data_IF_437976254114
#
_entry.id   IF_437976254114
#
_cell.length_a   1.000
_cell.length_b   1.000
_cell.length_c   1.000
_cell.angle_alpha   90.00
_cell.angle_beta   90.00
_cell.angle_gamma   90.00
#
_symmetry.space_group_name_H-M   'P 1'
#
loop_
_entity.id
_entity.type
_entity.pdbx_description
1 polymer ?
#
# COMPACT_ATOMS: atom_id res chain seq x y z
N UNK A 1 -7.70 -9.89 2.49
CA UNK A 1 -6.76 -9.58 0.15
C UNK A 1 -6.07 -8.16 1.10
N UNK A 2 -5.25 -7.98 -0.03
CA UNK A 2 -3.98 -6.93 0.81
C UNK A 2 -4.76 -5.64 1.39
N UNK A 3 -5.48 -5.00 1.21
CA UNK A 3 -6.32 -3.93 1.07
C UNK A 3 -6.47 -4.27 3.31
N UNK A 4 -7.05 -5.28 3.44
CA UNK A 4 -7.57 -5.83 4.80
C UNK A 4 -6.18 -5.97 5.51
N UNK A 5 -5.04 -6.84 4.83
CA UNK A 5 -3.76 -6.58 5.49
C UNK A 5 -3.24 -5.62 6.68
N UNK A 6 -2.97 -4.73 5.32
CA UNK A 6 -2.61 -2.64 5.32
C UNK A 6 -3.53 -2.19 6.30
N UNK A 7 -5.03 -2.34 7.18
CA UNK A 7 -5.53 -1.88 7.64
C UNK A 7 -5.17 -2.49 9.07
N UNK A 8 -5.05 -3.84 9.19
CA UNK A 8 -4.88 -4.42 10.51
C UNK A 8 -4.02 -4.07 11.00
N UNK A 9 -2.55 -3.82 9.88
CA UNK A 9 -1.20 -3.47 10.50
C UNK A 9 -1.51 -2.45 10.78
N UNK A 10 -1.87 -1.23 10.36
CA UNK A 10 -2.46 0.12 10.69
C UNK A 10 -2.51 0.31 12.22
N UNK A 11 -4.16 -0.70 12.23
CA UNK A 11 -4.81 -0.71 13.35
C UNK A 11 -4.29 -1.13 14.30
N UNK A 12 -3.13 -2.08 14.74
CA UNK A 12 -2.15 -2.81 15.35
C UNK A 12 -1.26 -1.59 15.90
N UNK A 13 -0.96 -0.97 15.14
CA UNK A 13 0.16 0.18 15.30
C UNK A 13 -0.55 1.57 15.65
N UNK A 14 -1.80 1.39 15.72
CA UNK A 14 -2.46 3.17 16.21
C UNK A 14 -2.42 3.74 14.90
N UNK A 15 -1.68 3.72 13.76
CA UNK A 15 -1.76 4.47 12.45
C UNK A 15 -3.27 4.80 12.08
N UNK A 16 -3.62 6.32 12.17
CA UNK A 16 -4.82 6.50 11.10
C UNK A 16 -4.32 6.19 9.52
N UNK A 17 -5.16 4.92 9.38
CA UNK A 17 -5.38 4.78 7.51
C UNK A 17 -6.84 5.33 6.62
N UNK A 18 -6.69 6.04 5.94
CA UNK A 18 -7.35 5.82 4.88
C UNK A 18 -7.28 5.30 4.00
N UNK A 19 -8.10 4.24 3.33
CA UNK A 19 -8.09 3.27 2.35
C UNK A 19 -8.82 3.36 1.11
N UNK A 20 -7.93 4.12 0.03
CA UNK A 20 -8.81 3.73 -0.74
C UNK A 20 -8.34 2.96 -2.22
N UNK A 21 -9.76 1.65 -2.39
CA UNK A 21 -9.22 0.86 -3.59
C UNK A 21 -10.23 1.51 -4.51
N UNK A 22 -9.20 1.04 -5.43
CA UNK A 22 -9.58 1.51 -6.86
C UNK A 22 -8.71 1.16 -8.11
N UNK A 23 -9.20 1.10 -9.23
CA UNK A 23 -8.16 0.07 -9.95
C UNK A 23 -6.70 0.91 -10.28
N UNK A 24 -6.01 0.59 -11.39
CA UNK A 24 -5.15 1.22 -11.62
C UNK A 24 -4.99 2.41 -12.61
N UNK A 25 -5.73 2.14 -13.57
CA UNK A 25 -6.03 3.15 -14.23
C UNK A 25 -6.65 4.56 -13.15
N UNK A 26 -7.01 4.22 -12.22
CA UNK A 26 -7.75 5.21 -11.92
C UNK A 26 -7.12 6.35 -10.28
N UNK A 27 -5.86 5.44 -10.42
CA UNK A 27 -4.44 5.89 -9.13
C UNK A 27 -4.29 7.30 -9.39
N UNK A 28 -3.98 7.63 -10.64
CA UNK A 28 -3.69 8.85 -10.76
C UNK A 28 -4.83 10.60 -10.38
N UNK A 29 -6.00 9.50 -10.14
CA UNK A 29 -6.93 10.62 -9.99
C UNK A 29 -6.82 10.69 -8.28
N UNK A 30 -6.42 9.64 -7.72
CA UNK A 30 -6.70 9.35 -5.96
C UNK A 30 -5.49 9.56 -5.37
N UNK A 31 -4.55 9.90 -6.41
CA UNK A 31 -2.73 9.88 -5.68
C UNK A 31 -2.76 11.70 -5.08
N UNK A 32 -3.66 12.61 -4.96
CA UNK A 32 -3.61 13.66 -4.59
C UNK A 32 -3.91 13.16 -3.05
N UNK A 33 -2.80 13.64 -2.35
CA UNK A 33 -3.04 13.47 -0.54
C UNK A 33 -2.39 11.79 -0.34
N UNK A 34 -2.20 11.09 -1.07
CA UNK A 34 -1.64 9.58 -0.75
C UNK A 34 -0.20 9.75 -0.38
N UNK A 35 -0.06 9.18 0.78
CA UNK A 35 1.31 8.42 1.30
C UNK A 35 1.97 7.68 1.03
N UNK A 36 0.77 6.57 0.04
CA UNK A 36 1.42 5.38 -0.49
C UNK A 36 0.77 4.63 -1.58
N UNK A 37 1.37 4.58 -2.32
CA UNK A 37 0.64 3.34 -3.11
C UNK A 37 0.89 1.87 -3.51
N UNK A 38 -0.42 1.48 -3.17
CA UNK A 38 -0.05 -0.27 -3.06
C UNK A 38 -0.88 -1.21 -4.35
N UNK A 39 0.30 -1.77 -4.88
CA UNK A 39 -0.26 -2.38 -6.63
C UNK A 39 -0.33 -4.20 -5.91
N UNK A 40 -0.76 -4.65 -6.71
CA UNK A 40 -1.10 -6.29 -6.54
C UNK A 40 -0.85 -6.52 -8.04
N UNK A 41 -0.75 -5.88 -8.55
CA UNK A 41 -0.47 -5.75 -9.59
C UNK A 41 0.94 -5.80 -10.67
N UNK A 42 1.41 -5.99 -11.45
CA UNK A 42 2.61 -5.01 -11.77
C UNK A 42 2.36 -4.05 -12.79
N UNK A 43 3.40 -3.04 -12.43
CA UNK A 43 2.74 -1.52 -12.52
C UNK A 43 4.14 -1.20 -12.49
N UNK A 44 4.76 -0.89 -14.13
CA UNK A 44 6.07 -0.25 -14.05
C UNK A 44 6.00 1.55 -14.37
N UNK A 45 5.22 2.15 -13.95
CA UNK A 45 4.46 3.74 -14.10
C UNK A 45 5.19 3.75 -12.76
N UNK A 46 5.87 5.15 -12.46
CA UNK A 46 5.77 5.89 -11.41
C UNK A 46 4.83 6.83 -11.18
N UNK A 47 3.85 7.45 -9.73
CA UNK A 47 3.33 8.30 -9.12
C UNK A 47 3.65 9.44 -9.03
N UNK A 48 4.70 10.08 -9.57
CA UNK A 48 4.96 11.21 -8.88
C UNK A 48 6.40 10.88 -7.82
N UNK A 49 6.28 11.40 -7.05
CA UNK A 49 7.24 11.39 -5.54
C UNK A 49 6.71 9.93 -4.27
N UNK A 50 5.32 9.45 -4.85
CA UNK A 50 4.76 8.33 -3.88
C UNK A 50 4.75 7.17 -4.00
N UNK A 51 5.90 6.64 -2.96
CA UNK A 51 6.42 5.39 -2.48
C UNK A 51 5.39 4.36 -3.34
N UNK A 52 5.74 3.22 -3.99
CA UNK A 52 4.69 2.39 -5.04
C UNK A 52 5.23 1.09 -3.74
N UNK A 53 4.55 0.39 -3.96
CA UNK A 53 4.82 -0.79 -3.01
C UNK A 53 3.76 -2.08 -3.79
N UNK A 54 4.66 -2.94 -3.99
CA UNK A 54 3.78 -4.49 -4.19
C UNK A 54 3.12 -5.08 -3.80
N UNK A 55 1.89 -5.18 -3.67
CA UNK A 55 0.96 -6.09 -3.02
C UNK A 55 0.81 -7.84 -2.74
N UNK A 56 1.56 -8.00 -3.71
CA UNK A 56 1.48 -9.36 -4.09
C UNK A 56 2.06 -10.64 -3.27
N UNK A 57 3.12 -9.95 -2.09
CA UNK A 57 3.04 -10.88 -0.87
C UNK A 57 1.79 -10.89 -0.01
N UNK A 58 1.10 -10.10 0.21
CA UNK A 58 -0.82 -10.35 0.81
C UNK A 58 -1.65 -11.23 -0.18
N UNK A 59 -0.92 -11.63 -0.95
CA UNK A 59 -1.99 -12.36 -2.18
C UNK A 59 -1.35 -13.93 -2.37
N UNK A 60 0.01 -13.67 -2.14
CA UNK A 60 0.86 -15.74 -2.51
C UNK A 60 1.12 -15.88 -0.67
N UNK A 61 0.49 -15.17 0.11
CA UNK A 61 1.04 -15.36 1.54
C UNK A 61 2.31 -15.75 1.99
N UNK A 62 3.75 -15.13 1.06
CA UNK A 62 4.45 -15.35 1.18
C UNK A 62 5.44 -13.75 1.27
N UNK A 63 6.22 -13.92 2.36
CA UNK A 63 7.08 -12.42 2.41
C UNK A 63 5.89 -11.55 3.10
N UNK A 64 5.16 -11.71 3.31
CA UNK A 64 4.14 -10.80 4.00
C UNK A 64 4.81 -9.61 5.00
N UNK A 65 5.91 -9.93 5.91
CA UNK A 65 6.27 -9.76 6.99
C UNK A 65 7.44 -8.78 6.76
N UNK A 66 7.84 -8.76 6.23
CA UNK A 66 8.85 -7.66 4.59
C UNK A 66 8.32 -6.71 4.16
N UNK A 67 6.97 -7.07 3.94
CA UNK A 67 6.29 -5.74 3.08
C UNK A 67 5.37 -5.21 4.39
N UNK A 68 4.81 -5.80 5.30
CA UNK A 68 4.67 -4.89 6.31
C UNK A 68 5.55 -4.00 6.92
N UNK A 69 6.61 -4.21 7.39
CA UNK A 69 7.93 -3.68 7.44
C UNK A 69 8.07 -2.42 6.50
N UNK A 70 8.38 -2.44 5.27
CA UNK A 70 8.17 -1.55 4.67
C UNK A 70 7.17 -0.38 4.72
N UNK A 71 6.00 -0.89 4.69
CA UNK A 71 4.51 -0.69 4.63
C UNK A 71 4.97 0.47 5.96
N UNK A 72 5.26 0.02 7.48
CA UNK A 72 4.94 0.98 8.37
C UNK A 72 6.52 2.17 8.09
N UNK A 73 7.24 1.30 7.99
CA UNK A 73 8.85 2.50 7.94
C UNK A 73 8.68 3.56 6.34
N UNK A 74 7.70 3.32 5.82
CA UNK A 74 6.79 4.63 5.10
C UNK A 74 5.89 5.71 5.54
N UNK A 75 4.94 4.80 6.53
CA UNK A 75 3.44 5.35 7.12
C UNK A 75 3.54 5.69 8.59
N UNK A 76 5.02 5.40 9.59
CA UNK A 76 5.25 6.05 10.72
C UNK A 76 6.32 6.98 10.76
N UNK A 77 6.25 7.76 9.55
CA UNK A 77 7.84 9.18 9.36
C UNK A 77 6.84 10.23 10.02
#
# INVERSE_FOLDING_TARGET
MAAEEIKELCADHNIELDLVQCRVNEIETYMDGADLICTTARVERTFGDIPVVHGMPFVSGVGIEALQQKILGILAE
#
